data_IF_737970906653
#
_entry.id   IF_737970906653
#
_cell.length_a   1.000
_cell.length_b   1.000
_cell.length_c   1.000
_cell.angle_alpha   90.00
_cell.angle_beta   90.00
_cell.angle_gamma   90.00
#
_symmetry.space_group_name_H-M   'P 1'
#
loop_
_entity.id
_entity.type
_entity.pdbx_description
1 polymer ?
#
# COMPACT_ATOMS: atom_id res chain seq x y z
N UNK A 1 -22.54 12.21 8.53
CA UNK A 1 -22.12 11.64 9.09
C UNK A 1 -21.33 11.73 10.62
N UNK A 2 -21.88 13.42 10.47
CA UNK A 2 -21.37 14.85 11.08
C UNK A 2 -19.51 14.50 11.97
N UNK A 3 -19.12 14.48 10.77
CA UNK A 3 -17.20 15.10 10.81
C UNK A 3 -17.19 16.28 10.27
N UNK A 4 -16.48 16.88 11.04
CA UNK A 4 -16.05 18.28 10.95
C UNK A 4 -14.62 17.84 10.39
N UNK A 5 -14.34 19.30 9.33
CA UNK A 5 -12.50 19.49 8.77
C UNK A 5 -12.13 18.43 7.87
N UNK A 6 -13.74 17.93 7.03
CA UNK A 6 -13.91 16.92 6.04
C UNK A 6 -12.85 17.47 5.01
N UNK A 7 -11.56 16.83 4.18
CA UNK A 7 -10.76 17.61 3.11
C UNK A 7 -10.26 16.20 2.27
N UNK A 8 -10.14 16.84 1.12
CA UNK A 8 -9.12 15.97 0.40
C UNK A 8 -7.79 16.63 0.60
N UNK A 9 -7.47 16.41 1.55
CA UNK A 9 -5.88 16.21 1.20
C UNK A 9 -4.67 15.95 0.04
N UNK A 10 -4.84 16.59 -0.49
CA UNK A 10 -3.75 16.41 -1.52
C UNK A 10 -2.14 15.94 -1.20
N UNK A 11 -1.60 14.88 -1.64
CA UNK A 11 -0.69 14.00 -1.31
C UNK A 11 0.13 13.73 -2.36
N UNK A 12 1.56 13.96 -2.66
CA UNK A 12 2.67 13.77 -3.84
C UNK A 12 2.42 14.21 -5.12
N UNK A 13 2.82 13.26 -6.21
CA UNK A 13 3.01 13.81 -7.35
C UNK A 13 3.01 12.12 -7.88
N UNK A 14 2.17 11.81 -8.39
CA UNK A 14 2.26 10.25 -8.39
C UNK A 14 2.98 9.37 -9.28
N UNK A 15 3.43 10.08 -9.95
CA UNK A 15 5.16 8.94 -10.89
C UNK A 15 4.16 9.53 -12.36
N UNK A 16 4.67 8.54 -13.25
CA UNK A 16 3.88 8.04 -14.41
C UNK A 16 2.24 6.85 -14.23
N UNK A 17 1.93 7.49 -14.40
CA UNK A 17 0.41 6.43 -14.22
C UNK A 17 0.70 5.20 -15.03
N UNK A 18 0.57 4.13 -15.08
CA UNK A 18 0.21 2.95 -15.63
C UNK A 18 -0.74 2.10 -16.53
N UNK A 19 -1.36 1.83 -17.06
CA UNK A 19 -2.32 1.31 -17.97
C UNK A 19 -1.86 0.05 -18.22
N UNK A 20 -2.87 -0.80 -18.29
CA UNK A 20 -3.12 -2.57 -18.90
C UNK A 20 -3.66 -2.13 -20.10
N UNK A 21 -3.04 -1.92 -21.03
CA UNK A 21 -3.94 -2.21 -22.62
C UNK A 21 -4.34 -3.58 -22.71
N UNK A 22 -3.22 -4.43 -22.87
CA UNK A 22 -3.34 -5.68 -22.69
C UNK A 22 -2.70 -6.24 -22.07
N UNK A 23 -2.67 -7.75 -21.35
CA UNK A 23 -1.85 -8.76 -20.94
C UNK A 23 -2.42 -10.41 -21.84
N UNK A 24 -1.33 -11.07 -22.05
CA UNK A 24 -1.91 -12.49 -23.13
C UNK A 24 -0.53 -13.23 -22.60
N UNK A 25 -0.58 -14.01 -22.04
CA UNK A 25 0.54 -15.80 -22.20
C UNK A 25 -0.14 -16.57 -22.58
N UNK A 26 0.20 -17.77 -23.14
CA UNK A 26 0.34 -18.56 -23.77
C UNK A 26 1.30 -19.51 -23.70
N UNK A 27 1.27 -21.12 -23.47
CA UNK A 27 2.36 -22.43 -24.14
C UNK A 27 1.71 -22.56 -25.00
N UNK A 28 3.11 -22.81 -26.33
CA UNK A 28 2.93 -22.93 -27.61
C UNK A 28 2.94 -24.31 -27.64
N UNK A 29 3.78 -24.91 -27.01
CA UNK A 29 4.42 -26.37 -27.13
C UNK A 29 4.37 -27.15 -25.91
N UNK A 30 4.38 -28.20 -25.32
CA UNK A 30 3.97 -29.13 -26.45
C UNK A 30 2.64 -29.23 -27.05
N UNK A 31 1.49 -28.91 -26.40
CA UNK A 31 0.28 -28.14 -26.82
C UNK A 31 -0.11 -26.71 -26.96
N UNK A 32 -0.85 -26.25 -27.27
CA UNK A 32 -1.63 -24.67 -27.46
C UNK A 32 -2.35 -24.86 -25.96
N UNK A 33 -1.95 -23.80 -24.52
CA UNK A 33 -2.42 -23.58 -23.56
C UNK A 33 -2.54 -22.35 -23.38
N UNK A 34 -3.62 -21.14 -22.51
CA UNK A 34 -3.83 -20.06 -22.20
C UNK A 34 -3.28 -19.60 -21.34
N UNK A 35 -2.43 -18.86 -20.23
CA UNK A 35 -2.26 -18.89 -19.43
C UNK A 35 -2.74 -17.62 -18.54
N UNK A 36 -3.64 -17.60 -17.25
CA UNK A 36 -3.93 -16.46 -16.62
C UNK A 36 -2.82 -15.89 -16.05
N UNK A 37 -2.64 -14.42 -16.63
CA UNK A 37 -1.47 -14.03 -16.22
C UNK A 37 -1.53 -12.29 -15.92
N UNK A 38 -1.33 -12.01 -15.14
CA UNK A 38 -1.11 -9.85 -14.81
C UNK A 38 0.02 -9.63 -15.13
N UNK A 39 0.29 -8.43 -16.10
CA UNK A 39 1.99 -7.90 -15.30
C UNK A 39 1.89 -7.12 -14.43
N UNK A 40 3.02 -7.28 -13.90
CA UNK A 40 3.53 -6.63 -12.61
C UNK A 40 3.41 -4.72 -12.63
N UNK A 41 2.77 -4.37 -12.33
CA UNK A 41 2.30 -2.67 -12.52
C UNK A 41 3.60 -1.94 -12.49
N UNK A 42 3.58 -0.91 -13.55
CA UNK A 42 4.93 -0.45 -14.36
C UNK A 42 6.03 -1.30 -14.86
N UNK A 43 5.33 -2.41 -15.03
CA UNK A 43 6.40 -3.13 -16.64
C UNK A 43 6.26 -2.73 -17.25
N UNK A 44 7.49 -2.65 -18.39
CA UNK A 44 7.55 -1.83 -19.85
C UNK A 44 6.74 -3.00 -20.33
N UNK A 45 5.94 -2.43 -21.64
CA UNK A 45 5.25 -3.54 -22.70
C UNK A 45 6.16 -4.56 -23.52
N UNK A 46 5.87 -5.40 -24.00
CA UNK A 46 7.15 -5.97 -24.88
C UNK A 46 7.41 -6.05 -26.08
N UNK A 47 6.53 -4.52 -26.62
CA UNK A 47 7.08 -4.23 -28.12
C UNK A 47 6.46 -5.48 -29.16
N UNK A 48 5.59 -6.06 -29.03
CA UNK A 48 4.98 -6.70 -29.61
C UNK A 48 5.13 -8.14 -28.81
N UNK A 49 4.23 -9.12 -29.79
CA UNK A 49 4.20 -10.82 -29.38
C UNK A 49 5.63 -11.24 -29.26
N UNK A 50 6.05 -11.65 -28.01
CA UNK A 50 7.49 -12.73 -27.67
C UNK A 50 7.13 -13.84 -27.78
N UNK A 51 8.16 -14.57 -28.42
CA UNK A 51 8.22 -16.39 -27.97
C UNK A 51 9.28 -16.86 -27.62
N UNK A 52 9.85 -17.41 -26.57
CA UNK A 52 11.09 -17.94 -26.38
C UNK A 52 10.80 -19.32 -25.49
N UNK A 53 11.97 -19.96 -25.26
CA UNK A 53 11.86 -21.31 -24.18
C UNK A 53 12.29 -21.06 -22.56
N UNK A 54 10.67 -21.16 -22.03
CA UNK A 54 10.22 -20.96 -20.43
C UNK A 54 11.35 -21.76 -20.11
N UNK A 55 12.11 -21.25 -18.63
CA UNK A 55 12.74 -22.05 -17.66
C UNK A 55 12.14 -21.50 -16.42
N UNK A 56 12.31 -22.86 -16.12
CA UNK A 56 12.28 -22.45 -14.19
C UNK A 56 13.07 -22.01 -13.79
N UNK A 57 13.40 -21.11 -12.39
CA UNK A 57 14.42 -20.79 -11.87
C UNK A 57 13.82 -21.65 -10.65
N UNK A 58 14.79 -22.49 -9.85
CA UNK A 58 15.07 -22.50 -8.80
C UNK A 58 15.84 -22.68 -8.12
N UNK A 59 16.05 -21.55 -7.29
CA UNK A 59 16.51 -20.02 -6.96
C UNK A 59 16.73 -19.79 -5.42
N UNK A 60 16.98 -20.14 -4.38
CA UNK A 60 16.61 -19.06 -3.04
C UNK A 60 16.68 -18.09 -2.76
N UNK A 61 18.75 -17.69 -3.75
CA UNK A 61 18.75 -16.19 -3.58
C UNK A 61 19.46 -15.74 -5.02
N UNK A 62 20.06 -14.52 -4.61
CA UNK A 62 21.08 -13.87 -5.83
C UNK A 62 22.48 -15.10 -6.53
N UNK A 63 22.73 -15.38 -5.21
CA UNK A 63 23.77 -16.49 -5.00
C UNK A 63 23.81 -17.42 -6.19
N UNK A 64 22.44 -18.31 -5.83
CA UNK A 64 22.15 -19.37 -6.28
C UNK A 64 21.68 -19.49 -7.88
N UNK A 65 21.46 -17.92 -8.31
CA UNK A 65 20.98 -17.54 -9.68
C UNK A 65 22.32 -17.39 -10.29
N UNK A 66 23.37 -16.60 -9.88
CA UNK A 66 24.72 -16.58 -10.49
C UNK A 66 25.50 -18.00 -10.60
N UNK A 67 25.25 -18.72 -9.73
CA UNK A 67 26.58 -19.92 -9.32
C UNK A 67 25.69 -20.87 -10.29
N UNK A 68 24.16 -20.88 -10.86
CA UNK A 68 23.89 -22.14 -11.36
C UNK A 68 23.20 -21.89 -12.78
N UNK A 69 22.74 -20.41 -13.10
CA UNK A 69 22.27 -19.70 -14.33
C UNK A 69 23.25 -18.79 -15.05
N UNK A 70 24.38 -18.59 -14.30
CA UNK A 70 25.23 -17.67 -15.44
C UNK A 70 25.11 -18.09 -16.34
N UNK A 71 24.79 -17.44 -17.69
CA UNK A 71 25.10 -17.20 -19.21
C UNK A 71 23.93 -18.22 -19.84
N UNK A 72 23.03 -18.82 -18.80
CA UNK A 72 22.26 -19.51 -19.72
C UNK A 72 20.62 -18.88 -19.57
N UNK A 73 20.39 -17.92 -19.19
CA UNK A 73 19.00 -17.28 -19.29
C UNK A 73 19.11 -16.12 -20.74
N UNK A 74 20.33 -15.93 -21.60
CA UNK A 74 19.53 -14.92 -22.35
C UNK A 74 18.52 -15.26 -23.44
N UNK A 75 17.60 -14.53 -23.59
CA UNK A 75 16.35 -14.80 -24.87
C UNK A 75 15.41 -15.47 -24.25
N UNK A 76 15.41 -16.13 -22.92
CA UNK A 76 14.38 -17.27 -22.06
C UNK A 76 13.36 -16.38 -21.53
N UNK A 77 12.17 -16.72 -21.11
CA UNK A 77 11.34 -16.49 -19.90
C UNK A 77 11.55 -17.23 -19.23
N UNK A 78 11.48 -16.35 -18.02
CA UNK A 78 11.97 -17.16 -16.75
C UNK A 78 10.59 -17.12 -15.61
N UNK A 79 9.93 -18.28 -15.08
CA UNK A 79 9.20 -18.68 -14.11
C UNK A 79 10.36 -18.76 -12.84
N UNK A 80 9.77 -17.81 -11.67
CA UNK A 80 10.57 -17.61 -10.49
C UNK A 80 9.56 -18.87 -9.93
N UNK A 81 10.20 -19.96 -9.36
CA UNK A 81 10.10 -21.30 -8.48
C UNK A 81 9.98 -20.19 -6.72
N UNK A 82 9.07 -19.30 -6.71
CA UNK A 82 8.55 -18.84 -5.33
C UNK A 82 7.11 -19.27 -4.63
N UNK A 83 7.41 -20.19 -3.48
CA UNK A 83 7.40 -21.04 -2.78
C UNK A 83 6.13 -19.85 -1.75
N UNK A 84 4.68 -19.25 -2.22
CA UNK A 84 4.15 -18.23 -1.12
C UNK A 84 3.68 -18.98 0.42
N UNK A 85 4.94 -19.31 1.37
CA UNK A 85 4.43 -19.97 2.65
C UNK A 85 3.51 -18.78 3.09
N UNK A 86 2.47 -18.80 3.45
CA UNK A 86 1.53 -18.10 4.24
C UNK A 86 1.48 -18.79 5.33
N UNK A 87 2.29 -18.45 6.31
CA UNK A 87 1.95 -18.93 7.68
C UNK A 87 0.87 -18.29 8.25
N UNK A 88 -0.46 -19.11 8.83
CA UNK A 88 -0.94 -18.19 9.65
C UNK A 88 -0.63 -17.91 11.05
N UNK A 89 -0.90 -16.59 11.17
CA UNK A 89 -0.54 -15.88 12.37
C UNK A 89 -1.78 -15.70 13.29
N UNK A 90 -1.62 -16.62 14.63
CA UNK A 90 -2.96 -16.56 15.24
C UNK A 90 -2.87 -15.43 16.37
N UNK A 91 -1.39 -14.51 15.66
CA UNK A 91 -1.64 -13.31 17.13
C UNK A 91 -2.34 -11.92 16.45
N UNK A 92 -3.23 -10.95 17.20
CA UNK A 92 -3.75 -10.25 16.53
C UNK A 92 -3.16 -8.89 15.46
N UNK A 93 -3.34 -8.99 14.19
CA UNK A 93 -2.81 -7.71 13.34
C UNK A 93 -2.50 -6.47 13.73
N UNK A 94 -3.40 -6.06 15.16
CA UNK A 94 -2.92 -5.02 15.86
C UNK A 94 -2.07 -5.12 16.86
N UNK A 95 -0.85 -5.02 17.02
CA UNK A 95 0.04 -4.88 18.51
C UNK A 95 0.19 -3.21 18.27
N UNK A 96 0.34 -3.41 19.85
CA UNK A 96 1.11 -1.99 20.10
C UNK A 96 2.49 -1.87 20.25
N UNK A 97 2.96 -1.63 19.42
CA UNK A 97 4.25 -0.98 19.23
C UNK A 97 5.14 -0.69 20.64
N UNK A 98 6.29 -1.01 20.94
CA UNK A 98 7.20 -0.68 22.16
C UNK A 98 8.43 0.77 21.44
N UNK A 99 8.37 1.72 22.30
CA UNK A 99 9.43 2.33 21.44
C UNK A 99 10.90 2.25 20.96
N UNK A 100 11.55 1.27 21.09
CA UNK A 100 12.32 0.29 21.07
C UNK A 100 12.17 -0.13 19.53
N UNK A 101 10.49 -1.02 19.56
CA UNK A 101 10.04 -1.45 18.14
C UNK A 101 10.39 -0.52 16.94
N UNK A 102 9.35 0.60 17.61
CA UNK A 102 9.39 1.89 16.44
C UNK A 102 10.73 2.08 15.86
N UNK A 103 11.54 2.71 16.93
CA UNK A 103 13.40 2.82 16.29
C UNK A 103 13.74 1.91 15.37
N UNK A 104 13.57 0.19 15.66
CA UNK A 104 13.88 -0.70 14.80
C UNK A 104 13.35 -0.40 13.40
N UNK A 105 12.20 -0.26 12.80
CA UNK A 105 11.34 -0.08 11.78
C UNK A 105 11.75 1.33 11.14
N UNK A 106 12.58 2.20 11.96
CA UNK A 106 12.43 3.61 11.03
C UNK A 106 13.56 3.46 9.45
N UNK A 107 14.21 1.92 9.66
CA UNK A 107 15.56 1.98 8.30
C UNK A 107 15.39 1.65 7.04
N UNK A 108 13.67 2.28 6.46
CA UNK A 108 12.96 1.22 5.39
C UNK A 108 13.59 2.89 4.51
N UNK A 109 14.56 2.83 4.15
CA UNK A 109 14.65 3.99 2.77
C UNK A 109 13.96 4.25 1.86
N UNK A 110 12.65 4.56 1.29
CA UNK A 110 11.96 4.84 0.12
C UNK A 110 12.30 5.90 -1.02
N UNK A 111 12.63 5.73 -1.96
CA UNK A 111 12.85 6.54 -3.12
C UNK A 111 11.54 7.13 -3.50
N UNK A 112 11.45 8.73 -3.54
CA UNK A 112 10.16 9.56 -4.20
C UNK A 112 10.22 9.53 -5.84
N UNK A 113 8.80 9.69 -6.66
CA UNK A 113 8.44 9.61 -7.37
C UNK A 113 7.88 11.52 -7.77
N UNK A 114 7.18 10.98 -9.00
CA UNK A 114 6.60 12.52 -10.16
C UNK A 114 5.84 12.30 -11.00
N UNK A 115 4.75 12.76 -11.85
CA UNK A 115 3.92 13.85 -11.21
C UNK A 115 2.44 13.78 -11.46
N UNK A 116 1.28 13.97 -10.83
CA UNK A 116 -0.60 14.07 -10.98
C UNK A 116 -0.73 14.12 -9.37
N UNK A 117 -1.78 14.99 -9.05
CA UNK A 117 -2.11 15.11 -7.81
C UNK A 117 -3.42 14.08 -7.45
N UNK A 118 -3.07 12.98 -6.25
CA UNK A 118 -3.63 12.28 -5.89
C UNK A 118 -4.21 12.48 -4.48
N UNK A 119 -5.25 12.47 -3.66
CA UNK A 119 -6.06 13.27 -2.65
C UNK A 119 -5.87 11.80 -2.04
N UNK A 120 -6.29 11.93 -0.49
CA UNK A 120 -6.66 10.99 0.37
C UNK A 120 -7.85 12.08 1.42
N UNK A 121 -8.77 11.20 1.51
CA UNK A 121 -9.93 11.57 2.31
C UNK A 121 -9.95 11.59 4.12
N UNK A 122 -9.60 12.90 4.22
CA UNK A 122 -9.38 13.18 6.24
C UNK A 122 -11.17 13.78 6.29
N UNK A 123 -11.21 13.85 7.67
CA UNK A 123 -12.16 14.16 8.53
C UNK A 123 -12.51 13.71 9.86
N UNK A 124 -12.80 14.42 10.54
CA UNK A 124 -12.49 14.52 12.23
C UNK A 124 -13.89 14.39 13.32
N UNK A 125 -14.32 14.26 14.35
CA UNK A 125 -14.63 13.96 15.12
C UNK A 125 -14.36 14.46 16.69
N UNK A 126 -14.41 16.03 16.65
CA UNK A 126 -13.58 16.64 17.39
C UNK A 126 -13.75 16.19 19.06
N UNK A 127 -12.61 16.68 19.61
CA UNK A 127 -12.05 16.62 20.85
C UNK A 127 -12.85 17.51 22.09
N UNK A 128 -13.58 16.95 23.26
CA UNK A 128 -14.31 18.23 24.15
C UNK A 128 -12.98 18.83 25.07
N UNK A 129 -12.36 17.84 25.39
CA UNK A 129 -11.39 18.48 26.53
C UNK A 129 -10.48 19.08 26.43
N UNK A 130 -10.14 20.20 26.96
CA UNK A 130 -9.73 21.59 27.14
C UNK A 130 -8.17 21.39 26.80
N UNK A 131 -7.54 20.14 27.38
CA UNK A 131 -6.18 19.44 27.50
C UNK A 131 -5.94 18.81 26.26
N UNK A 132 -6.74 17.82 25.69
CA UNK A 132 -6.40 16.87 25.46
C UNK A 132 -7.43 16.45 24.11
N UNK A 133 -7.81 17.91 23.37
CA UNK A 133 -8.72 18.31 22.19
C UNK A 133 -8.09 18.12 20.71
N UNK A 134 -6.77 18.88 21.23
CA UNK A 134 -5.71 18.64 20.30
C UNK A 134 -4.57 17.51 19.97
N UNK A 135 -4.86 16.44 20.89
CA UNK A 135 -3.96 15.14 20.35
C UNK A 135 -5.00 14.24 19.70
N UNK A 136 -4.65 14.00 18.80
CA UNK A 136 -5.06 13.02 17.47
C UNK A 136 -5.04 11.39 18.19
N UNK A 137 -6.73 10.80 17.78
CA UNK A 137 -6.49 9.45 17.57
C UNK A 137 -6.83 9.53 16.32
N UNK A 138 -6.12 8.84 15.59
CA UNK A 138 -6.16 8.13 14.24
C UNK A 138 -6.54 6.97 14.33
N UNK A 139 -7.55 6.72 12.84
CA UNK A 139 -8.17 5.78 12.86
C UNK A 139 -8.21 5.79 10.96
N UNK A 140 -7.66 4.99 9.89
CA UNK A 140 -7.67 4.50 9.06
C UNK A 140 -7.08 3.23 7.95
N UNK A 141 -7.37 3.36 6.89
CA UNK A 141 -7.42 2.43 5.60
C UNK A 141 -7.52 2.96 4.55
N UNK A 142 -6.64 1.81 3.05
CA UNK A 142 -6.63 2.60 2.00
C UNK A 142 -8.03 2.65 1.22
N UNK A 143 -8.23 3.56 0.46
CA UNK A 143 -9.38 3.06 -0.41
C UNK A 143 -8.55 2.88 -1.81
N UNK A 144 -7.79 3.33 -2.42
CA UNK A 144 -7.24 2.38 -3.56
C UNK A 144 -7.06 1.03 -3.30
N UNK A 145 -6.88 0.50 -5.08
CA UNK A 145 -6.46 -1.01 -4.71
C UNK A 145 -6.03 -1.37 -6.15
N UNK A 146 -5.90 -2.73 -5.96
CA UNK A 146 -5.35 -3.39 -7.73
C UNK A 146 -6.33 -3.17 -8.45
N UNK A 147 -6.08 -2.96 -9.79
CA UNK A 147 -6.87 -3.01 -11.35
C UNK A 147 -6.98 -4.58 -11.41
N UNK A 148 -6.55 -5.51 -11.23
CA UNK A 148 -7.00 -6.73 -11.25
C UNK A 148 -7.70 -7.32 -10.21
N UNK A 149 -8.31 -6.99 -9.04
CA UNK A 149 -9.54 -7.00 -8.42
C UNK A 149 -10.59 -6.14 -8.40
N UNK A 150 -11.58 -6.14 -7.15
CA UNK A 150 -12.59 -5.13 -6.93
C UNK A 150 -12.27 -4.41 -5.76
N UNK A 151 -11.18 -4.62 -4.71
CA UNK A 151 -10.89 -3.61 -3.47
C UNK A 151 -11.54 -4.60 -2.74
N UNK A 152 -12.86 -5.28 -2.99
CA UNK A 152 -13.56 -5.65 -1.40
C UNK A 152 -12.75 -6.22 -0.15
N UNK A 153 -12.17 -7.20 0.06
CA UNK A 153 -11.46 -7.05 0.90
C UNK A 153 -10.08 -5.90 1.12
N UNK A 154 -9.58 -5.89 -0.20
CA UNK A 154 -8.57 -5.22 0.36
C UNK A 154 -8.77 -3.48 -0.51
N UNK A 155 -9.03 -2.58 -0.50
CA UNK A 155 -9.44 -2.60 1.42
C UNK A 155 -11.02 -1.85 1.65
N UNK A 156 -11.83 -1.97 0.50
CA UNK A 156 -13.03 -1.93 1.07
C UNK A 156 -13.86 -1.87 2.75
N UNK A 157 -13.50 -3.19 2.79
CA UNK A 157 -14.14 -3.88 4.16
C UNK A 157 -13.05 -2.62 5.52
N UNK A 158 -11.90 -2.29 5.14
CA UNK A 158 -11.41 -1.92 6.21
C UNK A 158 -12.21 -0.94 6.23
N UNK A 159 -12.24 0.14 5.24
CA UNK A 159 -12.54 1.43 5.08
C UNK A 159 -14.32 1.65 5.45
N UNK A 160 -15.37 0.40 5.08
CA UNK A 160 -16.28 0.03 5.66
C UNK A 160 -16.29 -0.16 6.94
N UNK A 161 -16.10 -0.65 7.92
CA UNK A 161 -15.64 -0.75 9.36
C UNK A 161 -15.35 0.76 9.91
N UNK A 162 -14.53 1.49 9.51
CA UNK A 162 -13.95 2.72 9.91
C UNK A 162 -15.45 3.37 9.44
N UNK A 163 -16.03 3.65 8.67
CA UNK A 163 -17.17 4.54 8.13
C UNK A 163 -18.21 4.31 9.22
N UNK A 164 -18.60 2.82 9.71
CA UNK A 164 -19.47 2.48 10.66
C UNK A 164 -18.95 2.53 12.10
N UNK A 165 -17.74 2.53 12.40
CA UNK A 165 -17.75 3.15 14.00
C UNK A 165 -17.67 4.72 13.80
N UNK A 166 -17.38 5.50 13.21
CA UNK A 166 -17.85 6.66 13.11
C UNK A 166 -19.02 7.15 13.15
N UNK A 167 -19.95 6.52 12.53
CA UNK A 167 -21.77 6.30 12.60
C UNK A 167 -22.00 5.93 13.79
N UNK A 168 -21.52 4.79 14.34
CA UNK A 168 -21.84 4.35 16.02
C UNK A 168 -21.27 5.12 16.75
N UNK A 169 -20.48 5.94 16.80
CA UNK A 169 -19.70 7.36 17.73
C UNK A 169 -20.70 8.52 17.45
N UNK A 170 -21.09 8.81 16.79
CA UNK A 170 -21.84 9.83 16.20
C UNK A 170 -23.45 9.46 16.55
N UNK A 171 -23.85 8.56 16.80
CA UNK A 171 -25.31 7.87 16.79
C UNK A 171 -25.29 7.62 18.44
N UNK A 172 -24.43 7.55 18.93
CA UNK A 172 -24.24 7.76 20.47
C UNK A 172 -24.58 8.51 21.07
N UNK A 173 -23.82 9.80 20.70
CA UNK A 173 -24.00 11.22 21.79
C UNK A 173 -22.56 10.96 22.29
N UNK A 174 -21.65 10.20 22.12
CA UNK A 174 -20.24 9.94 22.64
C UNK A 174 -19.82 11.19 22.34
N UNK A 175 -18.76 12.22 23.11
CA UNK A 175 -18.16 13.36 23.01
C UNK A 175 -16.89 12.53 23.50
N UNK A 176 -15.82 12.35 22.00
CA UNK A 176 -14.28 12.25 22.80
C UNK A 176 -13.77 13.10 23.44
N UNK A 177 -12.63 12.48 24.33
CA UNK A 177 -11.87 13.30 25.25
C UNK A 177 -10.97 14.13 24.14
N UNK A 178 -10.43 13.03 23.34
CA UNK A 178 -9.06 13.97 22.32
C UNK A 178 -10.12 13.78 20.79
N UNK A 179 -9.71 14.08 19.94
CA UNK A 179 -9.65 14.82 18.37
C UNK A 179 -9.90 12.86 18.15
N UNK A 180 -10.48 12.56 17.50
CA UNK A 180 -10.48 11.02 16.51
C UNK A 180 -10.67 11.23 15.01
N UNK A 181 -9.05 11.71 14.30
CA UNK A 181 -9.53 11.50 12.68
C UNK A 181 -9.27 10.51 11.87
N UNK A 182 -10.34 10.52 11.14
CA UNK A 182 -10.42 9.38 10.41
C UNK A 182 -9.56 9.97 8.69
N UNK A 183 -8.69 8.90 8.24
CA UNK A 183 -8.28 8.55 6.75
C UNK A 183 -8.27 7.81 6.26
N UNK A 184 -9.11 8.15 4.91
CA UNK A 184 -8.75 7.49 3.75
C UNK A 184 -7.83 7.37 3.02
N UNK A 185 -6.78 6.20 3.00
CA UNK A 185 -5.42 6.68 2.84
C UNK A 185 -5.45 6.58 1.09
N UNK A 186 -4.85 7.07 0.21
CA UNK A 186 -4.45 6.45 -1.20
C UNK A 186 -3.17 6.71 -1.69
N UNK A 187 -2.59 5.51 -2.28
CA UNK A 187 -0.98 5.01 -2.41
C UNK A 187 -0.50 4.43 -1.73
N UNK A 188 -1.18 3.19 -1.51
CA UNK A 188 -1.20 2.41 -0.24
C UNK A 188 -0.41 1.14 -1.02
N UNK A 189 -1.02 0.56 -2.17
CA UNK A 189 -1.00 -0.33 -3.01
C UNK A 189 0.26 -0.33 -3.82
N UNK A 190 0.76 0.93 -4.06
CA UNK A 190 1.77 1.95 -4.47
C UNK A 190 2.96 1.56 -3.93
N UNK A 191 3.14 1.73 -2.48
CA UNK A 191 4.21 2.11 -0.91
C UNK A 191 4.13 2.66 0.15
N UNK A 192 2.52 2.71 0.10
CA UNK A 192 1.98 3.58 1.68
C UNK A 192 2.25 5.22 1.30
N UNK A 193 2.19 5.57 0.30
CA UNK A 193 2.51 6.80 -0.08
C UNK A 193 1.46 7.97 0.42
N UNK A 194 0.38 8.07 0.60
CA UNK A 194 -0.62 8.77 1.12
C UNK A 194 -0.38 8.95 2.35
N UNK A 195 -0.55 7.62 3.04
CA UNK A 195 0.32 7.57 4.62
C UNK A 195 1.39 8.65 5.17
N UNK A 196 2.52 8.07 4.25
CA UNK A 196 3.76 8.60 4.52
C UNK A 196 3.85 9.76 4.16
N UNK A 197 3.30 10.02 3.09
CA UNK A 197 3.42 11.76 2.74
C UNK A 197 2.63 12.82 4.00
N UNK A 198 1.18 12.19 4.71
CA UNK A 198 0.83 13.13 5.49
C UNK A 198 1.19 12.83 6.91
N UNK A 199 1.87 11.71 7.09
CA UNK A 199 2.69 11.71 8.52
C UNK A 199 4.14 12.76 8.39
N UNK A 200 4.85 12.80 7.10
CA UNK A 200 5.82 13.51 6.99
C UNK A 200 5.24 15.37 7.16
N UNK A 201 4.42 15.27 6.38
CA UNK A 201 3.52 16.88 6.14
C UNK A 201 2.77 17.58 7.36
N UNK A 202 2.85 16.48 8.19
CA UNK A 202 1.60 16.75 9.69
C UNK A 202 2.29 16.44 10.77
N UNK A 203 3.77 15.27 11.04
CA UNK A 203 3.93 15.15 12.19
C UNK A 203 5.46 15.41 12.26
N UNK A 204 6.07 14.49 11.14
CA UNK A 204 7.55 14.74 11.39
C UNK A 204 7.96 13.94 9.89
N UNK A 205 9.14 14.31 9.13
CA UNK A 205 9.92 13.63 8.45
C UNK A 205 11.08 12.76 8.74
N UNK A 206 10.71 11.04 8.23
CA UNK A 206 11.06 9.78 8.83
C UNK A 206 12.63 10.19 8.49
N UNK A 207 13.27 11.15 7.53
CA UNK A 207 14.72 11.11 7.42
C UNK A 207 15.68 12.14 8.35
N UNK A 208 14.65 13.21 9.28
CA UNK A 208 15.41 13.56 10.51
C UNK A 208 14.76 13.97 11.57
N UNK A 209 13.33 13.43 11.41
CA UNK A 209 12.38 12.95 12.45
C UNK A 209 11.98 14.18 13.96
N UNK A 210 12.34 15.77 12.91
CA UNK A 210 12.23 16.69 13.53
C UNK A 210 10.70 17.18 13.53
N UNK A 211 10.24 17.14 14.80
CA UNK A 211 8.47 17.63 14.94
C UNK A 211 8.63 18.36 14.63
N UNK A 212 6.99 18.83 13.69
CA UNK A 212 6.64 19.60 13.19
C UNK A 212 5.68 20.53 14.59
N UNK A 213 5.33 21.73 14.54
CA UNK A 213 4.49 22.66 15.20
C UNK A 213 2.80 21.52 15.15
N UNK A 214 2.36 21.53 16.21
CA UNK A 214 1.26 21.11 16.68
C UNK A 214 0.37 22.01 16.04
N UNK A 215 -1.25 21.31 15.34
CA UNK A 215 -1.91 22.23 14.44
C UNK A 215 -3.09 22.34 14.68
#
# INVERSE_FOLDING_TARGET
MGLTDVVLDPWCDFGKGWELKKSYLSMSAPWYKPIAGFPKVWTGGTNGLKRATVVLINAKDSAEIVNNYKGKLSGKILIMNTPVHYVPNDLPDLVRWTPAQLDSMQNIKSKAPDTAGVHQCLGEIKGTDKKLKDEVVMLGGHLDSWQGATGATDNAAGCAVIMEAVRILQKSGIKPRRTIRIALWSGEEQGLYGSREYVKKTFADRADMKLKPAR
#
